data_IF_184173221754
#
_entry.id   IF_184173221754
#
_cell.length_a   1.000
_cell.length_b   1.000
_cell.length_c   1.000
_cell.angle_alpha   90.00
_cell.angle_beta   90.00
_cell.angle_gamma   90.00
#
_symmetry.space_group_name_H-M   'P 1'
#
loop_
_entity.id
_entity.type
_entity.pdbx_description
1 polymer ?
#
# COMPACT_ATOMS: atom_id res chain seq x y z
N UNK A 1 3.22 -17.71 12.79
CA UNK A 1 2.68 -17.27 11.39
C UNK A 1 0.80 -17.07 11.68
N UNK A 2 -0.04 -16.38 11.09
CA UNK A 2 -0.92 -16.07 11.10
C UNK A 2 -2.28 -17.02 10.53
N UNK A 3 -3.18 -16.52 10.50
CA UNK A 3 -4.46 -17.63 10.27
C UNK A 3 -4.12 -17.75 8.82
N UNK A 4 -4.43 -18.47 8.19
CA UNK A 4 -4.32 -19.06 6.15
C UNK A 4 -5.34 -17.92 5.69
N UNK A 5 -5.13 -17.37 4.92
CA UNK A 5 -6.33 -16.56 4.42
C UNK A 5 -7.32 -17.61 3.94
N UNK A 6 -8.37 -17.22 3.42
CA UNK A 6 -9.46 -18.32 3.11
C UNK A 6 -9.09 -18.13 1.32
N UNK A 7 -9.32 -19.45 0.92
CA UNK A 7 -9.24 -19.19 -0.60
C UNK A 7 -9.90 -18.32 -1.20
N UNK A 8 -11.51 -18.34 -1.10
CA UNK A 8 -12.32 -17.88 -1.69
C UNK A 8 -12.62 -16.53 -1.35
N UNK A 9 -11.82 -16.12 -0.12
CA UNK A 9 -11.66 -14.72 0.63
C UNK A 9 -10.03 -13.83 0.71
N UNK A 10 -9.28 -13.60 -0.13
CA UNK A 10 -8.10 -13.77 0.24
C UNK A 10 -8.01 -12.40 1.04
N UNK A 11 -7.32 -12.49 2.48
CA UNK A 11 -7.29 -11.66 3.43
C UNK A 11 -6.77 -9.85 3.08
N UNK A 12 -5.81 -10.41 1.89
CA UNK A 12 -4.87 -9.21 1.13
C UNK A 12 -5.27 -8.75 0.10
N UNK A 13 -5.11 -7.71 -0.44
CA UNK A 13 -5.10 -6.86 -1.65
C UNK A 13 -3.76 -6.36 -1.96
N UNK A 14 -3.68 -5.99 -3.23
CA UNK A 14 -1.88 -5.23 -3.63
C UNK A 14 -2.32 -4.17 -4.42
N UNK A 15 -1.92 -3.32 -3.47
CA UNK A 15 -1.97 -1.77 -4.33
C UNK A 15 -0.82 -1.46 -5.05
N UNK A 16 -1.28 -0.85 -6.70
CA UNK A 16 -0.37 -0.46 -6.99
C UNK A 16 -0.14 1.14 -6.85
N UNK A 17 1.40 1.52 -6.68
CA UNK A 17 1.81 2.42 -6.32
C UNK A 17 2.43 3.42 -7.56
N UNK A 18 2.19 4.27 -8.05
CA UNK A 18 2.82 4.92 -9.59
C UNK A 18 4.65 5.29 -9.65
N UNK A 19 4.77 5.17 -8.19
CA UNK A 19 6.25 5.76 -8.20
C UNK A 19 7.36 5.00 -7.66
N UNK A 20 8.18 4.81 -7.46
CA UNK A 20 9.24 3.60 -7.29
C UNK A 20 10.29 4.10 -6.72
N UNK A 21 12.05 3.44 -6.89
CA UNK A 21 12.95 3.92 -6.67
C UNK A 21 13.76 4.86 -7.68
N UNK A 22 13.52 4.66 -8.41
CA UNK A 22 13.66 6.13 -9.14
C UNK A 22 13.13 7.31 -8.74
N UNK A 23 12.14 7.74 -8.23
CA UNK A 23 11.80 8.98 -7.22
C UNK A 23 11.53 8.60 -6.17
N UNK A 24 12.99 8.01 -5.37
CA UNK A 24 13.36 7.86 -4.38
C UNK A 24 12.49 7.65 -3.12
N UNK A 25 11.72 6.84 -3.87
CA UNK A 25 10.57 6.41 -2.75
C UNK A 25 10.85 4.63 -2.44
N UNK A 26 11.04 4.46 -1.19
CA UNK A 26 11.06 2.56 -0.60
C UNK A 26 10.51 2.44 0.35
N UNK A 27 10.52 0.95 0.70
CA UNK A 27 9.45 0.56 1.17
C UNK A 27 8.95 1.28 2.95
N UNK A 28 10.39 2.52 3.39
CA UNK A 28 10.25 2.54 4.39
C UNK A 28 9.44 4.00 4.35
N UNK A 29 9.53 4.33 3.15
CA UNK A 29 8.75 5.91 2.86
C UNK A 29 7.12 4.93 2.98
N UNK A 30 6.38 4.01 2.07
CA UNK A 30 5.68 3.35 1.89
C UNK A 30 5.15 3.19 2.91
N UNK A 31 5.42 2.23 3.80
CA UNK A 31 4.67 1.87 5.73
C UNK A 31 4.77 2.97 5.73
N UNK A 32 5.75 4.31 6.22
CA UNK A 32 4.91 5.59 7.10
C UNK A 32 4.21 6.30 6.31
N UNK A 33 3.96 6.24 4.78
CA UNK A 33 2.55 7.02 4.10
C UNK A 33 1.42 6.21 4.41
N UNK A 34 1.48 4.95 4.49
CA UNK A 34 0.24 3.94 4.78
C UNK A 34 -0.44 4.44 6.50
N UNK A 35 0.86 4.14 6.91
CA UNK A 35 0.51 4.23 8.59
C UNK A 35 -0.28 5.47 8.61
N UNK A 36 0.30 6.57 8.21
CA UNK A 36 0.21 7.73 8.86
C UNK A 36 -0.93 8.69 8.11
N UNK A 37 -1.04 8.30 6.83
CA UNK A 37 -2.34 8.69 6.20
C UNK A 37 -3.21 8.06 6.14
N UNK A 38 -3.32 6.76 5.87
CA UNK A 38 -4.03 5.64 5.85
C UNK A 38 -4.70 5.11 7.14
N UNK A 39 -3.79 5.07 8.06
CA UNK A 39 -4.21 4.78 9.47
C UNK A 39 -3.47 3.35 9.52
N UNK A 40 -3.07 2.80 8.76
CA UNK A 40 -2.40 1.40 9.08
C UNK A 40 -1.82 1.05 9.79
N UNK A 41 -2.25 -0.45 10.69
CA UNK A 41 -1.03 -0.76 11.29
C UNK A 41 -0.22 -1.80 11.17
N UNK A 42 1.26 -1.89 11.69
CA UNK A 42 2.03 -2.57 10.94
C UNK A 42 1.29 -4.00 10.65
N UNK A 43 0.34 -4.73 11.36
CA UNK A 43 -0.10 -5.75 11.12
C UNK A 43 -1.22 -5.89 10.05
N UNK A 44 -1.38 -4.55 9.23
CA UNK A 44 -2.42 -4.27 7.99
C UNK A 44 -1.61 -4.17 7.05
N UNK A 45 -0.11 -3.71 6.94
CA UNK A 45 0.54 -3.82 6.10
C UNK A 45 1.53 -5.10 6.07
N UNK A 46 1.08 -5.59 4.65
CA UNK A 46 1.95 -7.31 4.93
C UNK A 46 2.72 -6.74 3.36
N UNK A 47 3.06 -7.50 2.49
CA UNK A 47 4.22 -7.41 1.60
C UNK A 47 4.68 -6.06 0.53
N UNK A 48 5.38 -5.31 0.60
CA UNK A 48 6.05 -4.24 0.07
C UNK A 48 7.11 -5.18 -1.01
N UNK A 49 6.40 -4.31 -2.52
CA UNK A 49 7.52 -4.64 -3.45
C UNK A 49 8.30 -3.07 -4.35
N UNK A 50 8.90 -2.93 -3.87
CA UNK A 50 9.54 -1.67 -4.75
C UNK A 50 10.12 -1.97 -6.18
N UNK A 51 9.48 -1.57 -7.60
CA UNK A 51 10.41 -1.62 -8.32
C UNK A 51 11.07 -0.16 -8.79
N UNK A 52 11.81 0.38 -10.13
CA UNK A 52 12.10 1.37 -10.39
C UNK A 52 11.19 2.53 -10.14
N UNK A 53 10.01 2.47 -11.00
CA UNK A 53 9.39 3.30 -11.19
C UNK A 53 7.64 2.81 -10.60
N UNK A 54 7.56 2.34 -10.03
CA UNK A 54 6.30 1.94 -9.45
C UNK A 54 6.55 1.20 -8.28
N UNK A 55 5.68 0.59 -7.70
CA UNK A 55 5.37 -0.47 -6.37
C UNK A 55 4.52 -0.92 -6.15
N UNK A 56 4.40 -2.15 -5.15
CA UNK A 56 3.53 -2.67 -4.71
C UNK A 56 3.35 -3.19 -3.49
N UNK A 57 1.97 -3.14 -2.70
CA UNK A 57 1.59 -3.01 -1.36
C UNK A 57 0.72 -3.69 -1.45
N UNK A 58 1.08 -4.82 0.12
CA UNK A 58 -0.39 -5.72 0.31
C UNK A 58 -0.84 -4.78 1.14
N UNK A 59 -2.24 -4.69 1.43
CA UNK A 59 -2.85 -4.54 2.54
C UNK A 59 -3.88 -5.08 2.94
N UNK A 60 -4.34 -5.15 4.20
CA UNK A 60 -5.73 -5.71 4.47
C UNK A 60 -6.61 -5.47 3.88
N UNK A 61 -7.69 -6.66 2.94
CA UNK A 61 -8.53 -6.73 2.30
C UNK A 61 -9.87 -5.52 2.93
N UNK A 62 -10.17 -5.76 4.28
CA UNK A 62 -11.14 -5.14 5.06
C UNK A 62 -11.03 -3.66 5.19
N UNK A 63 -9.50 -3.27 4.93
CA UNK A 63 -9.58 -1.81 4.78
C UNK A 63 -9.09 -1.08 3.71
N UNK A 64 -9.61 -1.50 2.64
CA UNK A 64 -9.21 -1.26 0.96
C UNK A 64 -10.00 -0.15 0.88
N UNK A 65 -10.85 0.27 1.11
CA UNK A 65 -11.82 0.93 0.97
C UNK A 65 -11.13 2.38 1.84
N UNK A 66 -11.59 2.27 2.75
CA UNK A 66 -10.88 3.65 3.90
C UNK A 66 -9.54 3.78 3.67
N UNK A 67 -8.41 2.98 3.27
CA UNK A 67 -7.31 2.86 2.49
C UNK A 67 -7.50 3.96 1.13
N UNK A 68 -7.97 3.57 0.12
CA UNK A 68 -7.88 4.46 -1.05
C UNK A 68 -8.90 5.97 -0.80
N UNK A 69 -9.69 6.07 0.03
CA UNK A 69 -10.38 7.23 0.23
C UNK A 69 -8.98 8.02 0.84
N UNK A 70 -8.41 7.46 1.92
CA UNK A 70 -7.50 8.35 2.23
C UNK A 70 -6.79 8.40 2.04
N UNK A 71 -5.99 7.71 0.82
CA UNK A 71 -4.80 8.02 0.36
C UNK A 71 -4.92 9.08 -1.37
N UNK A 72 -6.26 9.21 -1.55
CA UNK A 72 -6.42 9.06 -2.36
C UNK A 72 -6.27 10.84 -3.08
N UNK A 73 -5.75 10.99 -3.78
CA UNK A 73 -5.23 12.45 -3.82
C UNK A 73 -3.88 13.01 -2.95
N UNK A 74 -3.72 11.65 -2.35
CA UNK A 74 -2.15 12.35 -1.39
C UNK A 74 -0.88 12.58 -1.84
N UNK A 75 0.06 12.85 -1.09
CA UNK A 75 1.52 12.65 -1.57
C UNK A 75 2.41 11.85 -0.64
N UNK A 76 3.16 11.20 -1.60
CA UNK A 76 4.28 10.27 -0.87
C UNK A 76 5.54 11.40 -0.97
N UNK A 77 6.34 11.97 0.51
CA UNK A 77 7.31 12.52 0.24
C UNK A 77 7.38 13.78 -0.55
N UNK A 78 5.71 14.42 -0.69
CA UNK A 78 5.72 15.87 -1.62
C UNK A 78 5.86 15.45 -3.13
N UNK A 79 5.38 13.79 -3.31
CA UNK A 79 5.90 13.95 -4.86
C UNK A 79 4.17 12.94 -5.12
N UNK A 80 3.32 13.66 -5.83
CA UNK A 80 2.34 13.44 -6.40
C UNK A 80 2.76 11.76 -7.10
N UNK A 81 1.18 11.24 -6.10
CA UNK A 81 1.13 9.39 -6.66
C UNK A 81 -0.05 8.77 -7.13
N UNK A 82 -0.36 8.22 -7.63
CA UNK A 82 -1.22 7.32 -8.39
C UNK A 82 -1.40 6.40 -7.38
N UNK A 83 -2.36 5.80 -6.63
CA UNK A 83 -2.82 4.93 -5.71
C UNK A 83 -3.77 4.53 -6.29
N UNK A 84 -3.87 2.95 -6.57
CA UNK A 84 -5.19 2.31 -6.60
C UNK A 84 -4.61 0.78 -6.52
N UNK A 85 -5.82 0.45 -7.05
CA UNK A 85 -5.84 -1.60 -6.42
C UNK A 85 -5.58 -2.32 -7.31
N UNK A 86 -5.13 -3.27 -7.53
CA UNK A 86 -4.54 -3.87 -8.72
C UNK A 86 -5.41 -5.41 -8.35
N UNK A 87 -5.55 -5.70 -9.86
CA UNK A 87 -6.33 -7.05 -9.88
C UNK A 87 -6.12 -8.10 -9.16
#
# INVERSE_FOLDING_TARGET
>A
EGPKPDPAKPQWVTLYIGKGKKDKINKVDIVGFLSKIGGLGKSDIGRIDVKEHYAFVAIRRNLLKETLAAVSGQKIKGIKTIIEKTK
#
